data_IF_731015666149
#
_entry.id   IF_731015666149
#
_cell.length_a   1.000
_cell.length_b   1.000
_cell.length_c   1.000
_cell.angle_alpha   90.00
_cell.angle_beta   90.00
_cell.angle_gamma   90.00
#
_symmetry.space_group_name_H-M   'P 1'
#
loop_
_entity.id
_entity.type
_entity.pdbx_description
1 polymer ?
#
# COMPACT_ATOMS: atom_id res chain seq x y z
N UNK A 1 34.62 17.18 -5.88
CA UNK A 1 33.26 17.58 -5.88
C UNK A 1 32.39 18.73 -6.52
N UNK A 2 31.35 18.42 -7.74
CA UNK A 2 31.32 19.04 -8.87
C UNK A 2 30.11 19.87 -8.06
N UNK A 3 29.47 21.19 -8.46
CA UNK A 3 28.64 22.36 -7.95
C UNK A 3 27.19 21.32 -8.17
N UNK A 4 27.09 20.70 -9.41
CA UNK A 4 26.29 19.89 -9.57
C UNK A 4 25.53 18.73 -8.21
N UNK A 5 26.70 17.93 -7.61
CA UNK A 5 26.90 16.93 -6.91
C UNK A 5 26.33 17.71 -5.24
N UNK A 6 26.49 19.07 -4.57
CA UNK A 6 26.15 19.42 -3.66
C UNK A 6 24.90 19.89 -3.52
N UNK A 7 24.45 20.57 -4.95
CA UNK A 7 22.79 20.93 -5.09
C UNK A 7 21.63 19.46 -4.89
N UNK A 8 22.12 18.61 -5.02
CA UNK A 8 21.10 17.23 -5.18
C UNK A 8 21.04 17.19 -3.79
N UNK A 9 22.21 17.03 -3.07
CA UNK A 9 22.21 16.81 -1.86
C UNK A 9 21.32 17.28 -0.56
N UNK A 10 21.43 19.19 -0.82
CA UNK A 10 20.98 19.76 -0.30
C UNK A 10 19.17 19.51 -0.47
N UNK A 11 18.94 19.44 -1.73
CA UNK A 11 17.57 19.05 -2.06
C UNK A 11 16.77 18.13 -1.16
N UNK A 12 17.89 16.61 -1.44
CA UNK A 12 17.50 15.73 -0.74
C UNK A 12 17.62 15.62 0.91
N UNK A 13 18.13 16.66 2.01
CA UNK A 13 18.01 16.88 2.44
C UNK A 13 16.62 18.05 3.19
N UNK A 14 16.47 18.91 2.19
CA UNK A 14 15.04 19.71 2.12
C UNK A 14 13.65 18.39 2.05
N UNK A 15 13.60 17.87 1.11
CA UNK A 15 12.68 16.76 1.26
C UNK A 15 12.21 16.18 2.65
N UNK A 16 14.03 15.50 2.88
CA UNK A 16 13.94 14.58 4.15
C UNK A 16 13.08 15.48 5.40
N UNK A 17 13.51 16.53 5.97
CA UNK A 17 12.93 17.64 6.71
C UNK A 17 11.83 17.99 6.83
N UNK A 18 11.28 18.31 5.23
CA UNK A 18 9.79 18.48 5.06
C UNK A 18 9.03 16.97 5.57
N UNK A 19 9.14 16.38 5.05
CA UNK A 19 8.38 14.90 5.28
C UNK A 19 8.48 14.63 6.81
N UNK A 20 9.86 15.14 7.39
CA UNK A 20 9.52 14.74 8.95
C UNK A 20 8.63 15.77 9.58
N UNK A 21 8.34 16.66 9.38
CA UNK A 21 7.81 17.80 10.23
C UNK A 21 6.64 18.00 9.46
N UNK A 22 5.87 17.45 8.26
CA UNK A 22 4.63 16.84 7.84
C UNK A 22 4.02 15.66 8.87
N UNK A 23 5.36 14.49 8.67
CA UNK A 23 4.53 13.41 9.70
C UNK A 23 4.90 13.55 10.94
N UNK A 24 5.48 14.75 11.51
CA UNK A 24 5.09 14.86 13.24
C UNK A 24 3.51 15.70 13.40
N UNK A 25 3.68 16.46 12.40
CA UNK A 25 2.13 17.30 12.58
C UNK A 25 0.89 16.30 12.24
N UNK A 26 1.12 15.49 11.29
CA UNK A 26 -0.63 14.75 11.58
C UNK A 26 -0.21 13.37 12.96
N UNK A 27 0.90 13.23 13.44
CA UNK A 27 0.85 12.51 14.46
C UNK A 27 -0.10 13.32 15.92
N UNK A 28 -0.03 14.67 16.02
CA UNK A 28 -0.51 15.08 17.00
C UNK A 28 -1.95 15.11 17.23
N UNK A 29 -2.39 15.32 15.85
CA UNK A 29 -3.98 15.17 15.24
C UNK A 29 -4.63 13.85 16.16
N UNK A 30 -3.45 12.26 16.04
CA UNK A 30 -3.62 11.67 16.89
C UNK A 30 -3.82 11.45 18.11
N UNK A 31 -3.53 12.41 19.03
CA UNK A 31 -2.76 12.27 20.36
C UNK A 31 -4.35 13.52 20.89
N UNK A 32 -5.04 14.45 20.06
CA UNK A 32 -6.42 14.75 20.37
C UNK A 32 -7.43 14.11 20.40
N UNK A 33 -7.48 13.01 19.77
CA UNK A 33 -8.90 12.09 19.11
C UNK A 33 -8.71 10.16 19.85
N UNK A 34 -8.24 9.74 20.95
CA UNK A 34 -7.90 8.46 21.81
C UNK A 34 -9.36 8.17 21.39
N UNK A 35 -10.37 8.73 21.45
CA UNK A 35 -11.91 8.56 22.06
C UNK A 35 -12.75 7.96 20.74
N UNK A 36 -11.87 8.46 19.64
CA UNK A 36 -12.70 8.46 18.25
C UNK A 36 -12.40 7.43 17.62
N UNK A 37 -11.69 6.75 18.03
CA UNK A 37 -11.05 5.52 17.51
C UNK A 37 -11.87 4.26 18.08
N UNK A 38 -12.98 4.51 18.91
CA UNK A 38 -13.66 3.28 19.26
C UNK A 38 -15.07 3.56 18.54
N UNK A 39 -15.28 4.30 17.65
CA UNK A 39 -16.96 4.99 17.24
C UNK A 39 -16.95 5.04 15.41
N UNK A 40 -16.65 3.38 14.64
CA UNK A 40 -16.48 3.74 13.39
C UNK A 40 -14.74 3.96 12.44
N UNK A 41 -14.48 3.05 12.25
CA UNK A 41 -13.26 2.99 11.26
C UNK A 41 -13.86 3.19 9.97
N UNK A 42 -13.99 4.57 9.65
CA UNK A 42 -14.71 4.52 7.99
C UNK A 42 -13.33 4.16 7.07
N UNK A 43 -13.07 2.69 6.78
CA UNK A 43 -12.11 2.57 6.22
C UNK A 43 -12.33 1.44 4.76
N UNK A 44 -11.67 1.08 3.85
CA UNK A 44 -12.11 0.57 2.64
C UNK A 44 -11.95 -1.04 3.16
N UNK A 45 -13.31 -1.49 2.61
CA UNK A 45 -12.84 -3.18 2.63
C UNK A 45 -11.57 -3.89 1.63
N UNK A 46 -10.83 -3.91 2.27
CA UNK A 46 -9.14 -4.07 1.63
C UNK A 46 -9.16 -6.04 1.34
N UNK A 47 -10.05 -6.21 1.91
CA UNK A 47 -10.26 -7.64 1.40
C UNK A 47 -11.05 -7.76 -0.19
N UNK A 48 -11.84 -7.22 -0.33
CA UNK A 48 -13.03 -7.23 -1.52
C UNK A 48 -11.81 -6.19 -2.42
N UNK A 49 -11.55 -5.26 -2.05
CA UNK A 49 -10.04 -4.83 -3.19
C UNK A 49 -9.57 -5.57 -3.67
N UNK A 50 -8.57 -6.56 -2.53
CA UNK A 50 -7.59 -7.50 -3.38
C UNK A 50 -8.34 -8.27 -4.14
N UNK A 51 -9.08 -8.80 -3.98
CA UNK A 51 -10.15 -9.65 -4.64
C UNK A 51 -10.27 -9.17 -5.96
N UNK A 52 -11.04 -7.88 -6.27
CA UNK A 52 -11.55 -7.42 -7.10
C UNK A 52 -10.18 -7.28 -8.36
N UNK A 53 -9.38 -6.70 -8.16
CA UNK A 53 -7.88 -6.24 -8.84
C UNK A 53 -7.21 -7.53 -8.98
N UNK A 54 -7.47 -8.97 -8.43
CA UNK A 54 -7.07 -9.98 -9.25
C UNK A 54 -8.07 -10.47 -10.28
N UNK A 55 -8.75 -10.61 -9.62
CA UNK A 55 -9.91 -10.60 -11.34
C UNK A 55 -9.84 -10.27 -12.27
N UNK A 56 -9.95 -8.98 -12.08
CA UNK A 56 -9.63 -7.79 -13.14
C UNK A 56 -8.12 -7.99 -14.13
N UNK A 57 -7.40 -8.32 -13.33
CA UNK A 57 -6.22 -8.77 -14.30
C UNK A 57 -6.13 -10.13 -14.70
N UNK A 58 -6.68 -11.26 -14.45
CA UNK A 58 -7.01 -12.58 -14.52
C UNK A 58 -7.65 -12.48 -16.04
N UNK A 59 -8.87 -11.84 -15.73
CA UNK A 59 -9.44 -11.80 -17.02
C UNK A 59 -9.05 -10.56 -17.85
N UNK A 60 -8.67 -9.89 -17.36
CA UNK A 60 -7.47 -9.11 -19.15
C UNK A 60 -6.36 -9.60 -19.33
N UNK A 61 -5.58 -10.73 -18.66
CA UNK A 61 -4.66 -11.38 -19.10
C UNK A 61 -5.12 -12.70 -19.65
N UNK A 62 -6.77 -12.99 -19.98
CA UNK A 62 -7.25 -14.13 -20.64
C UNK A 62 -7.46 -15.62 -19.66
N UNK A 63 -6.90 -14.98 -18.42
CA UNK A 63 -6.75 -16.22 -17.64
C UNK A 63 -5.70 -17.29 -17.72
N UNK A 64 -4.72 -16.88 -18.53
CA UNK A 64 -3.38 -17.60 -18.75
C UNK A 64 -1.73 -16.54 -17.96
N UNK A 65 -1.02 -17.13 -17.70
CA UNK A 65 0.35 -16.68 -17.90
C UNK A 65 1.15 -16.80 -16.25
N UNK A 66 2.39 -15.86 -16.07
CA UNK A 66 2.39 -16.01 -14.44
C UNK A 66 2.82 -14.77 -14.11
N UNK A 67 2.13 -14.68 -12.65
CA UNK A 67 2.03 -13.11 -11.90
C UNK A 67 2.86 -13.05 -10.83
N UNK A 68 3.51 -12.15 -10.46
CA UNK A 68 4.50 -11.96 -9.25
C UNK A 68 3.69 -10.95 -8.35
N UNK A 69 3.07 -11.12 -6.99
CA UNK A 69 2.53 -10.22 -5.96
C UNK A 69 3.70 -9.05 -5.00
N UNK A 70 3.85 -7.92 -5.68
CA UNK A 70 4.70 -7.33 -4.85
C UNK A 70 3.81 -6.43 -3.79
N UNK A 71 4.67 -6.91 -2.48
CA UNK A 71 3.73 -6.66 -1.14
C UNK A 71 4.08 -4.75 -0.38
N UNK A 72 3.59 -4.58 0.21
CA UNK A 72 3.58 -3.62 0.79
C UNK A 72 4.16 -3.75 2.39
N UNK A 73 4.51 -3.13 3.15
CA UNK A 73 4.60 -3.77 4.95
C UNK A 73 4.30 -4.83 5.21
N UNK A 74 4.68 -6.02 5.65
CA UNK A 74 3.93 -7.20 5.82
C UNK A 74 3.10 -7.22 7.13
N UNK A 75 3.60 -6.19 7.81
CA UNK A 75 2.63 -5.79 9.55
C UNK A 75 1.40 -4.92 9.36
N UNK A 76 1.25 -4.59 8.18
CA UNK A 76 0.27 -3.45 7.98
C UNK A 76 -1.48 -4.34 7.40
N UNK A 77 -2.19 -4.41 8.31
CA UNK A 77 -3.35 -4.84 8.68
C UNK A 77 -4.17 -5.04 6.60
N UNK A 78 -4.02 -3.59 6.05
CA UNK A 78 -4.41 -3.49 4.91
C UNK A 78 -3.63 -4.33 3.22
N UNK A 79 -2.41 -4.54 4.06
CA UNK A 79 -1.34 -5.10 3.49
C UNK A 79 -1.82 -6.94 3.59
N UNK A 80 -2.29 -7.38 4.69
CA UNK A 80 -2.87 -8.98 4.70
C UNK A 80 -4.04 -8.76 4.17
N UNK A 81 -4.73 -8.11 3.72
CA UNK A 81 -6.38 -8.59 3.42
C UNK A 81 -6.38 -8.67 2.24
N UNK A 82 -5.49 -7.40 1.79
CA UNK A 82 -5.19 -7.61 0.29
C UNK A 82 -4.20 -8.89 -0.43
N UNK A 83 -3.43 -9.41 -0.15
CA UNK A 83 -2.75 -10.39 -0.14
C UNK A 83 -4.28 -11.94 -0.17
N UNK A 84 -4.69 -11.61 1.13
CA UNK A 84 -5.56 -12.46 1.28
C UNK A 84 -6.60 -12.54 -0.10
N UNK A 85 -7.36 -11.34 -0.51
CA UNK A 85 -8.77 -11.44 -1.44
C UNK A 85 -7.75 -11.77 -2.37
N UNK A 86 -6.73 -11.43 -2.80
CA UNK A 86 -5.64 -11.69 -3.97
C UNK A 86 -5.77 -13.72 -3.84
N UNK A 87 -5.64 -14.25 -3.21
CA UNK A 87 -5.68 -15.72 -2.73
C UNK A 87 -6.13 -16.66 -3.16
N UNK A 88 -7.60 -15.70 -2.48
CA UNK A 88 -9.17 -15.64 -2.46
C UNK A 88 -9.78 -16.26 -4.44
N UNK A 89 -8.81 -15.55 -5.14
CA UNK A 89 -8.89 -15.37 -6.19
C UNK A 89 -8.48 -16.74 -7.16
N UNK A 90 -6.96 -16.50 -6.51
CA UNK A 90 -6.36 -17.53 -7.37
C UNK A 90 -6.37 -18.82 -7.42
N UNK A 91 -7.31 -19.55 -6.99
CA UNK A 91 -8.10 -20.55 -7.53
C UNK A 91 -8.70 -20.88 -8.48
N UNK A 92 -10.14 -19.98 -8.55
CA UNK A 92 -10.63 -19.73 -9.79
C UNK A 92 -9.85 -19.54 -11.37
N UNK A 93 -8.31 -19.24 -11.30
CA UNK A 93 -8.04 -19.45 -12.64
C UNK A 93 -6.74 -20.30 -12.39
N UNK A 94 -6.48 -21.13 -12.64
CA UNK A 94 -5.28 -22.34 -11.84
C UNK A 94 -4.24 -21.96 -12.99
N UNK A 95 -4.84 -21.74 -14.41
CA UNK A 95 -3.39 -21.11 -15.09
C UNK A 95 -2.76 -19.78 -15.33
N UNK A 96 -2.78 -18.76 -14.30
CA UNK A 96 -2.42 -17.93 -13.81
C UNK A 96 -1.43 -17.63 -12.51
N UNK A 97 -1.80 -18.36 -11.80
CA UNK A 97 -2.01 -18.26 -10.30
C UNK A 97 -0.32 -19.55 -9.91
N UNK A 98 -0.06 -19.77 -11.28
CA UNK A 98 1.28 -21.02 -10.41
C UNK A 98 2.64 -20.88 -11.19
#
# INVERSE_FOLDING_TARGET
MSLLSLSFVVLAAFIHATWNLLSKREARILEYFPRLRERMDVAADDFEIGYREARYLFEKMGGKGKIVVIEGTPAAPTNRERVRGYQRACPEWRDVAR
#
